data_IF_245539152650
#
_entry.id   IF_245539152650
#
_cell.length_a   1.000
_cell.length_b   1.000
_cell.length_c   1.000
_cell.angle_alpha   90.00
_cell.angle_beta   90.00
_cell.angle_gamma   90.00
#
_symmetry.space_group_name_H-M   'P 1'
#
loop_
_entity.id
_entity.type
_entity.pdbx_description
1 polymer ?
#
# COMPACT_ATOMS: atom_id res chain seq x y z
N UNK A 1 2.68 1.86 -17.73
CA UNK A 1 2.97 2.34 -16.79
C UNK A 1 2.78 1.92 -14.90
N UNK A 2 4.21 1.87 -15.02
CA UNK A 2 3.81 0.67 -13.26
C UNK A 2 2.95 1.65 -12.27
N UNK A 3 2.43 0.86 -11.48
CA UNK A 3 1.36 1.66 -10.97
C UNK A 3 2.54 1.66 -9.18
N UNK A 4 2.80 2.28 -8.70
CA UNK A 4 3.56 2.54 -7.21
C UNK A 4 2.67 3.35 -6.39
N UNK A 5 3.36 2.64 -5.14
CA UNK A 5 3.22 2.81 -3.78
C UNK A 5 3.91 3.55 -2.94
N UNK A 6 3.54 4.20 -2.04
CA UNK A 6 3.79 4.81 -1.34
C UNK A 6 3.85 4.42 -0.04
N UNK A 7 5.06 4.02 1.06
CA UNK A 7 4.99 3.23 2.23
C UNK A 7 5.42 4.09 3.41
N UNK A 8 4.25 4.49 4.63
CA UNK A 8 5.34 4.88 5.54
C UNK A 8 4.99 4.35 6.96
N UNK A 9 5.97 3.52 7.19
CA UNK A 9 5.94 2.77 8.44
C UNK A 9 6.43 3.68 9.69
N UNK A 10 5.07 4.05 10.43
CA UNK A 10 4.93 4.12 11.90
C UNK A 10 4.62 3.77 13.31
N UNK A 11 5.23 3.37 13.82
CA UNK A 11 5.29 2.55 15.16
C UNK A 11 4.50 1.29 14.90
N UNK A 12 3.43 0.97 15.55
CA UNK A 12 2.13 -0.10 15.09
C UNK A 12 1.86 -0.19 14.08
N UNK A 13 1.99 0.84 12.70
CA UNK A 13 1.25 1.14 12.09
C UNK A 13 2.03 1.46 10.58
N UNK A 14 1.38 1.09 9.25
CA UNK A 14 1.82 1.23 8.23
C UNK A 14 0.57 2.40 7.22
N UNK A 15 0.88 3.05 6.84
CA UNK A 15 0.68 3.82 5.69
C UNK A 15 0.32 3.73 4.72
N UNK A 16 -0.49 3.52 3.50
CA UNK A 16 -0.18 2.90 2.80
C UNK A 16 -0.82 3.69 1.50
N UNK A 17 -0.21 4.48 1.02
CA UNK A 17 -0.76 5.71 -0.56
C UNK A 17 -0.08 5.13 -2.50
N UNK A 18 -1.61 4.20 -2.79
CA UNK A 18 -1.18 4.11 -4.38
C UNK A 18 -1.79 5.42 -5.07
N UNK A 19 -0.09 5.61 -6.22
CA UNK A 19 -0.98 6.93 -6.86
C UNK A 19 -1.61 6.06 -8.01
N UNK A 20 -2.50 6.37 -8.53
CA UNK A 20 -3.10 5.45 -9.97
C UNK A 20 -3.07 6.29 -11.34
N UNK A 21 -2.54 5.89 -12.16
CA UNK A 21 -2.36 6.52 -13.74
C UNK A 21 -3.59 7.76 -13.96
N UNK A 22 -4.39 8.38 -13.30
CA UNK A 22 -5.35 9.52 -12.87
C UNK A 22 -4.89 10.02 -12.27
N UNK A 23 -3.95 10.23 -11.83
CA UNK A 23 -4.20 10.76 -10.41
C UNK A 23 -4.64 10.65 -8.95
N UNK A 24 -5.30 9.95 -9.32
CA UNK A 24 -6.54 9.56 -7.89
C UNK A 24 -5.42 8.79 -6.87
N UNK A 25 -5.39 9.36 -5.66
CA UNK A 25 -4.88 8.43 -4.19
C UNK A 25 -5.85 7.90 -3.90
N UNK A 26 -5.64 6.40 -3.10
CA UNK A 26 -5.84 5.25 -2.54
C UNK A 26 -4.94 4.97 -1.12
N UNK A 27 -5.86 5.34 -0.44
CA UNK A 27 -5.14 5.48 1.00
C UNK A 27 -5.69 4.24 2.01
N UNK A 28 -4.67 3.83 2.59
CA UNK A 28 -5.44 3.00 3.65
C UNK A 28 -4.31 2.55 5.33
N UNK A 29 -5.00 2.18 5.75
CA UNK A 29 -3.84 2.02 7.43
C UNK A 29 -4.10 0.69 7.63
N UNK A 30 -2.58 -0.07 8.19
CA UNK A 30 -2.70 -1.34 8.35
C UNK A 30 -1.62 -1.57 9.95
N UNK A 31 -2.18 -2.70 10.52
CA UNK A 31 -1.01 -2.60 11.44
C UNK A 31 0.43 -3.52 10.99
N UNK A 32 1.74 -3.88 11.86
CA UNK A 32 2.55 -4.36 11.68
C UNK A 32 2.95 -5.51 11.97
N UNK A 33 1.31 -6.90 12.28
CA UNK A 33 1.38 -7.57 12.18
C UNK A 33 1.58 -8.21 11.51
N UNK A 34 1.80 -9.76 11.28
CA UNK A 34 1.96 -10.86 10.31
C UNK A 34 0.24 -10.91 9.60
N UNK A 35 -0.91 -10.87 10.18
CA UNK A 35 -2.11 -10.88 9.58
C UNK A 35 -2.33 -9.47 8.90
N UNK A 36 -1.98 -8.38 9.55
CA UNK A 36 -2.36 -6.81 8.70
C UNK A 36 -1.33 -6.60 7.60
N UNK A 37 0.19 -7.57 7.40
CA UNK A 37 1.38 -6.95 6.66
C UNK A 37 0.35 -8.02 5.18
N UNK A 38 -0.29 -9.45 5.80
CA UNK A 38 -0.84 -10.25 4.57
C UNK A 38 -2.09 -9.48 3.93
N UNK A 39 -2.87 -9.04 4.66
CA UNK A 39 -4.17 -7.86 3.92
C UNK A 39 -3.20 -6.91 3.46
N UNK A 40 -2.27 -5.87 3.37
CA UNK A 40 -1.30 -4.88 2.80
C UNK A 40 -1.00 -5.66 1.64
N UNK A 41 -0.04 -6.94 1.74
CA UNK A 41 0.59 -7.20 0.48
C UNK A 41 -0.95 -8.08 -0.62
N UNK A 42 -2.33 -8.20 -0.15
CA UNK A 42 -3.24 -8.97 -0.88
C UNK A 42 -4.01 -7.41 -1.20
N UNK A 43 -4.00 -6.00 -0.64
CA UNK A 43 -4.57 -4.73 -1.21
C UNK A 43 -3.63 -4.58 -2.52
N UNK A 44 -1.91 -4.25 -2.38
CA UNK A 44 -1.18 -4.15 -3.23
C UNK A 44 -1.25 -5.18 -4.73
N UNK A 45 -1.47 -6.44 -4.17
CA UNK A 45 -1.50 -7.00 -5.52
C UNK A 45 -3.00 -6.96 -6.20
N UNK A 46 -4.22 -6.75 -5.72
CA UNK A 46 -5.36 -6.34 -6.04
C UNK A 46 -5.36 -4.97 -6.58
N UNK A 47 -4.71 -4.16 -6.70
CA UNK A 47 -4.31 -3.14 -6.85
C UNK A 47 -3.42 -2.90 -8.29
N UNK A 48 -2.32 -3.95 -8.74
CA UNK A 48 -1.47 -4.13 -9.19
C UNK A 48 -0.72 -3.71 -9.55
N UNK A 49 0.05 -3.09 -8.01
CA UNK A 49 1.07 -2.74 -7.97
C UNK A 49 1.99 -3.25 -7.78
N UNK A 50 3.38 -2.57 -8.60
CA UNK A 50 4.32 -3.31 -9.08
C UNK A 50 5.91 -3.18 -8.35
N UNK A 51 5.64 -1.71 -7.70
CA UNK A 51 6.55 -0.83 -7.10
C UNK A 51 6.17 -0.68 -5.85
N UNK A 52 7.37 -0.25 -4.58
CA UNK A 52 6.99 0.32 -3.73
C UNK A 52 7.93 1.05 -3.43
N UNK A 53 8.12 2.47 -3.04
CA UNK A 53 8.64 3.89 -2.83
C UNK A 53 9.03 3.80 -1.10
#
# INVERSE_FOLDING_TARGET
MDRVCGLDVHKDSVFMCILTANGEKIEDVFGTLTPELDRLRDTLVSHGVGKVA
#
